data_IF_206206117995
#
_entry.id   IF_206206117995
#
_cell.length_a   1.000
_cell.length_b   1.000
_cell.length_c   1.000
_cell.angle_alpha   90.00
_cell.angle_beta   90.00
_cell.angle_gamma   90.00
#
_symmetry.space_group_name_H-M   'P 1'
#
loop_
_entity.id
_entity.type
_entity.pdbx_description
1 polymer ?
#
# COMPACT_ATOMS: atom_id res chain seq x y z
N UNK A 1 -3.23 -40.43 13.82
CA UNK A 1 -3.55 -38.78 14.00
C UNK A 1 -4.95 -38.09 13.99
N UNK A 2 -5.17 -37.39 14.93
CA UNK A 2 -6.62 -37.47 15.09
C UNK A 2 -7.09 -36.63 14.86
N UNK A 3 -8.53 -35.99 14.11
CA UNK A 3 -8.54 -34.69 13.70
C UNK A 3 -8.89 -33.82 14.48
N UNK A 4 -9.03 -34.43 15.87
CA UNK A 4 -9.52 -33.28 17.29
C UNK A 4 -7.84 -32.61 17.29
N UNK A 5 -6.42 -33.19 17.12
CA UNK A 5 -5.23 -32.49 17.40
C UNK A 5 -4.89 -31.35 16.69
N UNK A 6 -5.38 -31.83 15.39
CA UNK A 6 -5.56 -30.39 14.06
C UNK A 6 -6.03 -29.15 14.54
N UNK A 7 -7.33 -29.22 15.31
CA UNK A 7 -8.42 -27.95 15.25
C UNK A 7 -7.88 -27.09 16.97
N UNK A 8 -7.29 -27.81 17.66
CA UNK A 8 -6.62 -26.87 18.62
C UNK A 8 -5.08 -26.19 18.66
N UNK A 9 -4.40 -26.49 17.56
CA UNK A 9 -3.07 -26.07 16.84
C UNK A 9 -3.83 -24.52 15.61
N UNK A 10 -4.36 -23.98 17.01
CA UNK A 10 -4.40 -22.22 16.58
C UNK A 10 -2.99 -22.14 16.13
N UNK A 11 -2.44 -21.82 15.41
CA UNK A 11 -1.42 -20.82 14.98
C UNK A 11 -1.80 -19.93 15.42
N UNK A 12 -0.04 -19.89 16.47
CA UNK A 12 0.49 -18.48 17.23
C UNK A 12 -0.19 -17.30 15.97
N UNK A 13 -1.45 -16.48 16.26
CA UNK A 13 -1.54 -15.30 15.08
C UNK A 13 -0.44 -14.28 14.98
N UNK A 14 0.29 -14.25 13.88
CA UNK A 14 1.63 -13.44 14.07
C UNK A 14 1.72 -11.88 14.48
N UNK A 15 2.52 -12.56 15.65
CA UNK A 15 2.72 -10.96 16.69
C UNK A 15 3.42 -10.07 15.69
N UNK A 16 3.08 -8.50 15.63
CA UNK A 16 3.27 -8.00 14.72
C UNK A 16 4.11 -6.98 15.86
N UNK A 17 5.75 -6.91 15.68
CA UNK A 17 6.10 -6.26 16.78
C UNK A 17 7.50 -5.31 16.01
N UNK A 18 7.70 -5.56 14.67
CA UNK A 18 8.27 -5.07 13.41
C UNK A 18 7.77 -4.21 12.76
N UNK A 19 8.65 -3.34 11.94
CA UNK A 19 7.84 -2.58 11.02
C UNK A 19 7.56 -3.96 9.47
N UNK A 20 8.78 -4.66 9.73
CA UNK A 20 9.14 -5.54 9.13
C UNK A 20 7.80 -6.78 8.73
N UNK A 21 7.23 -6.58 9.60
CA UNK A 21 5.95 -7.79 10.06
C UNK A 21 4.84 -6.79 9.43
N UNK A 22 4.78 -5.84 8.89
CA UNK A 22 3.34 -5.64 8.55
C UNK A 22 3.80 -5.93 6.88
N UNK A 23 2.08 -5.78 5.79
CA UNK A 23 2.27 -5.70 4.67
C UNK A 23 2.70 -4.89 4.45
N UNK A 24 2.87 -5.15 2.93
CA UNK A 24 3.78 -4.09 1.87
C UNK A 24 3.00 -3.25 1.87
N UNK A 25 2.05 -3.42 1.49
CA UNK A 25 0.43 -2.68 1.05
C UNK A 25 0.61 -1.58 2.04
N UNK A 26 0.96 -1.20 3.17
CA UNK A 26 0.76 -0.77 4.57
C UNK A 26 1.67 0.20 4.11
N UNK A 27 3.08 -0.16 4.07
CA UNK A 27 4.24 1.06 4.19
C UNK A 27 4.35 1.55 3.01
N UNK A 28 3.59 1.02 1.29
CA UNK A 28 3.54 1.76 0.60
C UNK A 28 2.56 2.68 0.18
N UNK A 29 1.34 2.43 0.61
CA UNK A 29 0.17 3.53 1.09
C UNK A 29 0.82 4.86 2.16
N UNK A 30 1.79 4.67 2.67
CA UNK A 30 2.44 5.39 3.66
C UNK A 30 3.41 6.57 2.60
N UNK A 31 3.88 5.75 2.14
CA UNK A 31 4.80 6.39 1.31
C UNK A 31 3.63 7.66 0.13
N UNK A 32 2.83 6.85 -0.06
CA UNK A 32 1.96 7.63 -1.29
C UNK A 32 1.32 8.74 -0.23
N UNK A 33 0.95 8.87 0.75
CA UNK A 33 0.53 9.89 1.48
C UNK A 33 1.45 11.32 1.37
N UNK A 34 3.13 11.21 1.09
CA UNK A 34 3.47 11.82 0.82
C UNK A 34 4.52 11.95 -0.70
N UNK A 35 3.64 11.54 -1.66
CA UNK A 35 3.73 11.36 -3.13
C UNK A 35 4.58 10.62 -3.51
N UNK A 36 5.15 9.38 -2.25
CA UNK A 36 6.63 8.93 -2.80
C UNK A 36 7.81 9.60 -2.22
N UNK A 37 7.77 10.55 -1.84
CA UNK A 37 8.94 11.79 -1.86
C UNK A 37 9.51 11.06 -0.13
N UNK A 38 11.23 11.21 -0.01
CA UNK A 38 11.12 10.96 1.55
C UNK A 38 10.92 11.83 2.43
N UNK A 39 10.27 11.42 3.98
CA UNK A 39 10.20 12.00 5.06
C UNK A 39 11.29 12.28 5.37
N UNK A 40 11.09 13.82 6.08
CA UNK A 40 11.74 14.31 7.61
C UNK A 40 10.84 13.75 8.63
N UNK A 41 11.25 13.59 9.60
CA UNK A 41 10.45 13.18 11.04
C UNK A 41 9.28 14.08 11.30
N UNK A 42 9.45 15.48 10.81
CA UNK A 42 8.51 16.51 11.16
C UNK A 42 7.34 16.20 10.38
N UNK A 43 7.73 15.98 8.73
CA UNK A 43 6.64 15.83 8.17
C UNK A 43 6.09 14.89 8.11
N UNK A 44 6.95 13.33 8.66
CA UNK A 44 5.84 12.62 9.15
C UNK A 44 4.99 12.77 10.66
N UNK A 45 5.49 13.21 11.20
CA UNK A 45 4.72 13.20 12.72
C UNK A 45 3.25 14.09 12.03
N UNK A 46 3.82 15.24 11.17
CA UNK A 46 2.09 15.71 10.56
C UNK A 46 1.59 15.05 9.83
N UNK A 47 2.05 14.14 8.76
CA UNK A 47 1.45 13.34 8.01
C UNK A 47 0.64 11.97 9.04
N UNK A 48 1.11 11.59 10.15
CA UNK A 48 0.95 10.55 11.04
C UNK A 48 -0.04 10.91 11.82
N UNK A 49 -0.68 12.36 12.27
CA UNK A 49 -1.84 12.63 12.56
C UNK A 49 -2.52 13.11 11.88
N UNK A 50 -2.68 13.16 10.37
CA UNK A 50 -3.77 13.14 9.62
C UNK A 50 -4.00 11.56 9.35
N UNK A 51 -2.85 11.10 8.81
CA UNK A 51 -3.58 9.13 9.07
C UNK A 51 -3.97 8.74 9.78
N UNK A 52 -4.25 8.79 11.16
CA UNK A 52 -5.05 8.29 11.95
C UNK A 52 -6.11 8.55 12.13
N UNK A 53 -7.04 9.71 11.65
CA UNK A 53 -8.19 10.20 10.99
C UNK A 53 -8.83 9.58 9.92
N UNK A 54 -7.25 9.00 8.79
CA UNK A 54 -8.32 8.27 7.53
C UNK A 54 -8.84 7.12 7.72
N UNK A 55 -9.98 6.84 6.74
CA UNK A 55 -11.05 5.55 6.78
C UNK A 55 -9.79 4.49 6.27
N UNK A 56 -8.94 4.66 5.80
CA UNK A 56 -7.61 4.10 5.58
C UNK A 56 -6.73 3.47 6.60
N UNK A 57 -6.87 3.85 7.80
CA UNK A 57 -5.81 4.07 8.73
C UNK A 57 -5.50 2.40 8.88
N UNK A 58 -4.32 1.67 9.12
CA UNK A 58 -3.89 0.62 9.64
C UNK A 58 -3.85 0.28 10.88
N UNK A 59 -4.59 0.03 11.90
CA UNK A 59 -4.47 0.19 13.44
C UNK A 59 -3.14 -0.64 13.92
N UNK A 60 -2.70 -1.68 13.08
CA UNK A 60 -1.07 -1.91 13.56
C UNK A 60 -0.08 -1.18 13.08
N UNK A 61 -0.54 -0.48 12.52
CA UNK A 61 0.83 0.63 11.69
C UNK A 61 0.72 1.66 13.01
N UNK A 62 -0.29 2.14 13.57
CA UNK A 62 -0.35 2.85 14.59
C UNK A 62 0.15 3.08 15.89
N UNK A 63 -0.13 1.79 16.84
CA UNK A 63 0.51 0.99 17.56
C UNK A 63 1.38 0.97 17.60
N UNK A 64 2.24 0.09 16.51
CA UNK A 64 3.41 0.08 16.08
C UNK A 64 4.37 0.83 16.26
N UNK A 65 4.44 1.79 15.43
CA UNK A 65 4.71 3.63 15.80
C UNK A 65 4.64 3.98 17.62
N UNK A 66 3.40 3.26 17.84
CA UNK A 66 3.57 3.97 19.13
C UNK A 66 4.48 3.34 20.48
N UNK A 67 4.42 2.16 19.94
CA UNK A 67 5.63 1.40 20.95
C UNK A 67 6.79 1.53 20.32
N UNK A 68 7.29 1.38 19.28
CA UNK A 68 8.66 1.87 18.48
C UNK A 68 9.08 3.33 19.29
N UNK A 69 8.30 4.24 18.77
CA UNK A 69 8.46 5.70 19.67
C UNK A 69 10.00 6.26 19.20
N UNK A 70 10.51 5.56 18.08
CA UNK A 70 11.53 6.30 17.94
C UNK A 70 11.32 6.42 16.22
N UNK A 71 11.12 8.12 15.98
CA UNK A 71 11.01 8.63 14.53
C UNK A 71 11.42 8.60 13.51
N UNK A 72 13.20 8.81 13.81
CA UNK A 72 14.04 8.29 13.23
C UNK A 72 14.20 7.12 12.59
N UNK A 73 14.48 6.16 13.33
CA UNK A 73 14.34 5.15 13.14
C UNK A 73 13.18 4.67 12.24
N UNK A 74 11.69 4.85 12.26
CA UNK A 74 10.68 4.86 11.39
C UNK A 74 10.67 5.23 9.86
N UNK A 75 11.33 6.68 10.23
CA UNK A 75 11.46 7.44 8.97
C UNK A 75 12.35 6.77 8.63
N UNK A 76 13.17 6.50 8.34
CA UNK A 76 14.94 6.10 8.13
C UNK A 76 14.07 4.69 7.22
N UNK A 77 13.23 3.47 8.15
CA UNK A 77 12.52 2.23 7.80
C UNK A 77 11.17 2.95 6.50
N UNK A 78 11.09 3.74 6.01
CA UNK A 78 10.09 3.85 5.46
C UNK A 78 10.90 5.01 4.01
N UNK A 79 11.50 5.55 4.18
CA UNK A 79 12.34 5.92 3.20
C UNK A 79 13.20 5.12 1.99
N UNK A 80 13.51 4.25 3.31
CA UNK A 80 14.48 2.71 2.60
C UNK A 80 13.92 1.87 1.89
N UNK A 81 12.38 2.14 2.01
CA UNK A 81 11.54 0.94 1.45
C UNK A 81 11.16 1.13 0.38
N UNK A 82 11.07 0.46 -1.13
CA UNK A 82 10.75 0.73 -2.14
C UNK A 82 9.78 -0.65 -2.60
N UNK A 83 8.97 0.15 -3.52
CA UNK A 83 7.44 -0.30 -3.70
C UNK A 83 7.37 -0.73 -5.21
N UNK A 84 6.90 -1.81 -5.94
CA UNK A 84 6.56 -1.89 -7.15
C UNK A 84 4.95 -1.79 -6.59
N UNK A 85 4.36 -1.00 -7.17
CA UNK A 85 2.62 -1.02 -6.95
C UNK A 85 1.85 -1.49 -8.75
N UNK A 86 1.51 -2.63 -8.47
CA UNK A 86 0.33 -2.61 -9.40
C UNK A 86 -1.06 -1.94 -9.34
N UNK A 87 -1.54 -1.34 -10.20
CA UNK A 87 -2.92 -0.50 -9.98
C UNK A 87 -3.35 -1.39 -11.31
N UNK A 88 -4.49 -2.06 -10.93
CA UNK A 88 -5.37 -3.12 -11.90
C UNK A 88 -6.46 -1.96 -11.58
N UNK A 89 -6.89 -1.19 -12.95
CA UNK A 89 -7.81 -0.75 -13.28
C UNK A 89 -8.52 -1.48 -14.22
N UNK A 90 -9.92 -1.92 -13.80
CA UNK A 90 -10.99 -2.64 -14.25
C UNK A 90 -11.63 -1.57 -15.31
N UNK A 91 -12.22 -2.25 -16.50
CA UNK A 91 -12.98 -1.87 -17.15
C UNK A 91 -14.55 -2.03 -16.93
N UNK A 92 -15.63 -1.04 -17.36
CA UNK A 92 -16.90 -0.90 -17.13
C UNK A 92 -17.17 -2.52 -17.53
N UNK A 93 -17.19 -3.32 -18.30
CA UNK A 93 -17.80 -4.51 -18.70
C UNK A 93 -17.29 -5.26 -17.90
N UNK A 94 -15.80 -5.33 -17.71
CA UNK A 94 -15.24 -6.96 -16.42
C UNK A 94 -15.61 -6.16 -15.42
N UNK A 95 -15.63 -5.36 -14.60
CA UNK A 95 -16.40 -4.91 -13.22
C UNK A 95 -17.10 -3.58 -12.98
N UNK A 96 -18.49 -3.55 -13.16
CA UNK A 96 -18.97 -2.35 -13.41
C UNK A 96 -18.88 -2.00 -11.41
N UNK A 97 -18.45 -2.36 -10.63
CA UNK A 97 -18.72 -1.16 -9.20
C UNK A 97 -17.14 -1.44 -8.99
N UNK A 98 -16.24 -2.30 -8.83
CA UNK A 98 -14.66 -1.98 -8.65
C UNK A 98 -14.33 -1.46 -9.84
N UNK A 99 -14.12 -0.18 -9.72
CA UNK A 99 -12.94 0.71 -10.50
C UNK A 99 -11.93 -0.05 -10.75
N UNK A 100 -11.06 -0.37 -9.62
CA UNK A 100 -9.25 -0.68 -9.41
C UNK A 100 -9.27 -1.11 -8.47
N UNK A 101 -7.98 -1.79 -7.90
CA UNK A 101 -7.10 -2.43 -7.03
C UNK A 101 -5.80 -2.06 -7.23
N UNK A 102 -5.06 -1.82 -5.76
CA UNK A 102 -4.08 -1.38 -5.81
C UNK A 102 -3.37 -3.00 -4.82
N UNK A 103 -1.83 -3.31 -5.54
CA UNK A 103 -1.06 -4.30 -4.88
C UNK A 103 0.13 -4.15 -4.89
N UNK A 104 1.00 -4.12 -3.55
CA UNK A 104 1.90 -3.45 -3.26
C UNK A 104 3.06 -4.96 -2.79
N UNK A 105 4.67 -4.61 -3.33
CA UNK A 105 5.36 -5.48 -3.46
C UNK A 105 6.85 -4.81 -2.93
N UNK A 106 7.54 -5.30 -2.32
CA UNK A 106 8.91 -5.00 -1.94
C UNK A 106 9.53 -4.80 -3.34
N UNK A 107 10.06 -3.98 -3.53
CA UNK A 107 11.24 -3.51 -5.34
C UNK A 107 11.96 -2.86 -4.44
N UNK A 108 13.48 -2.50 -5.45
CA UNK A 108 14.61 -2.09 -5.37
C UNK A 108 13.96 -0.62 -5.88
N UNK A 109 13.05 -0.01 -6.54
CA UNK A 109 12.45 1.12 -6.62
C UNK A 109 10.89 1.55 -6.59
N UNK A 110 10.70 2.79 -6.26
CA UNK A 110 9.29 3.22 -6.15
C UNK A 110 8.70 3.34 -7.38
N UNK A 111 7.91 2.42 -8.35
CA UNK A 111 7.44 2.26 -9.55
C UNK A 111 5.67 2.29 -9.07
N UNK A 112 4.97 2.59 -9.98
CA UNK A 112 3.73 2.62 -10.42
C UNK A 112 3.72 1.55 -11.52
N UNK A 113 3.25 0.64 -11.71
CA UNK A 113 2.34 -0.51 -12.65
C UNK A 113 0.97 -0.34 -13.18
N UNK A 114 1.12 0.10 -13.79
CA UNK A 114 -0.31 0.64 -14.54
C UNK A 114 -1.18 -0.59 -15.42
N UNK A 115 -2.36 -1.34 -15.09
CA UNK A 115 -2.56 -2.50 -16.29
C UNK A 115 -4.17 -2.15 -15.84
N UNK A 116 -4.94 -1.93 -16.96
CA UNK A 116 -6.12 -2.25 -17.68
C UNK A 116 -6.81 -3.30 -17.97
N UNK A 117 -7.64 -3.99 -17.50
CA UNK A 117 -8.12 -5.48 -17.04
C UNK A 117 -9.55 -5.43 -17.64
N UNK A 118 -9.76 -6.00 -18.52
CA UNK A 118 -10.87 -6.21 -19.61
C UNK A 118 -11.05 -7.47 -19.41
N UNK A 119 -12.43 -7.70 -19.98
CA UNK A 119 -12.85 -9.64 -20.13
C UNK A 119 -11.78 -10.69 -20.54
N UNK A 120 -11.11 -9.93 -21.44
CA UNK A 120 -10.04 -10.79 -22.24
C UNK A 120 -8.46 -10.39 -21.84
N UNK A 121 -8.72 -9.94 -20.26
CA UNK A 121 -7.45 -10.41 -19.75
C UNK A 121 -6.85 -8.77 -19.49
N UNK A 122 -5.33 -8.72 -19.72
CA UNK A 122 -4.26 -7.18 -19.65
C UNK A 122 -4.47 -6.60 -21.21
N UNK A 123 -5.14 -5.69 -21.39
CA UNK A 123 -5.25 -4.93 -22.74
C UNK A 123 -4.49 -3.76 -22.25
N UNK A 124 -3.88 -3.41 -21.56
CA UNK A 124 -2.71 -2.36 -21.52
C UNK A 124 -2.15 -2.43 -20.34
N UNK A 125 -0.68 -2.53 -20.36
CA UNK A 125 0.00 -2.30 -19.19
C UNK A 125 1.01 -0.79 -19.50
N UNK A 126 1.38 -0.44 -18.78
CA UNK A 126 2.75 0.74 -18.53
C UNK A 126 3.55 0.68 -17.18
N UNK A 127 4.67 0.99 -17.09
CA UNK A 127 5.11 1.25 -16.06
C UNK A 127 5.29 3.32 -15.79
N UNK A 128 5.50 3.72 -14.76
CA UNK A 128 5.77 5.28 -14.66
C UNK A 128 6.63 5.06 -13.28
N UNK A 129 6.82 6.24 -12.94
CA UNK A 129 7.24 6.25 -11.51
C UNK A 129 6.45 6.46 -10.42
N UNK A 130 6.29 6.07 -9.50
CA UNK A 130 5.45 6.43 -8.43
C UNK A 130 6.15 7.83 -7.48
N UNK A 131 7.08 8.07 -7.70
CA UNK A 131 7.73 9.34 -6.85
C UNK A 131 7.03 10.24 -7.80
N UNK A 132 6.40 11.33 -6.71
CA UNK A 132 5.51 12.71 -7.18
C UNK A 132 4.22 12.24 -7.62
N UNK A 133 3.73 11.01 -7.59
CA UNK A 133 2.06 11.14 -7.71
C UNK A 133 1.68 10.82 -6.62
N UNK A 134 0.46 11.83 -6.51
CA UNK A 134 -0.35 11.96 -5.39
C UNK A 134 -1.68 10.71 -5.29
N UNK A 135 -2.53 10.77 -4.74
CA UNK A 135 -3.77 9.85 -4.66
C UNK A 135 -4.54 10.51 -5.53
N UNK A 136 -4.78 12.02 -5.73
CA UNK A 136 -5.63 12.88 -6.82
C UNK A 136 -5.09 12.53 -8.25
N UNK A 137 -3.52 12.22 -8.56
CA UNK A 137 -2.91 11.89 -9.67
C UNK A 137 -3.70 10.15 -10.20
N UNK A 138 -3.89 9.60 -9.36
CA UNK A 138 -4.05 7.90 -9.44
C UNK A 138 -5.59 7.87 -9.64
N UNK A 139 -6.44 8.80 -8.93
CA UNK A 139 -7.51 8.99 -9.69
C UNK A 139 -7.61 9.52 -10.93
N UNK A 140 -6.97 10.83 -11.54
CA UNK A 140 -6.95 11.10 -12.83
C UNK A 140 -6.93 10.04 -13.55
N UNK A 141 -5.94 9.03 -13.09
CA UNK A 141 -5.21 7.67 -14.34
C UNK A 141 -6.53 7.07 -14.20
N UNK A 142 -7.08 6.83 -13.34
CA UNK A 142 -8.21 5.44 -12.77
C UNK A 142 -9.04 6.12 -13.95
N UNK A 143 -9.52 7.48 -13.78
CA UNK A 143 -10.83 8.18 -14.71
C UNK A 143 -10.76 8.05 -16.34
N UNK A 144 -9.13 8.01 -16.37
CA UNK A 144 -8.91 8.04 -17.64
C UNK A 144 -8.52 7.17 -18.46
N UNK A 145 -8.35 5.77 -17.83
CA UNK A 145 -8.14 4.62 -18.39
C UNK A 145 -8.98 3.56 -18.42
N UNK A 146 -10.27 4.15 -17.32
CA UNK A 146 -11.65 3.70 -17.27
C UNK A 146 -12.70 4.13 -18.21
N UNK A 147 -12.36 4.87 -18.64
CA UNK A 147 -13.44 5.74 -19.68
C UNK A 147 -12.98 5.96 -21.23
N UNK A 148 -11.65 5.65 -21.53
CA UNK A 148 -11.19 5.80 -22.67
C UNK A 148 -11.09 3.98 -23.83
#
# INVERSE_FOLDING_TARGET
MNLMEEMWISKPQKRITKLSDLSDGVIARIKFYNANKEYTVDSFKLMFEDYKKSIYCCQDFIKLCQIINDYDYIVNYINQSHFKNELDIFTPEFDKKRTHHMTSYRSNEDVLQVRVISNEGVIKSYDMSAIGITFKDIFHIIDKERNN
#
